data_IF_477811970178
#
_entry.id   IF_477811970178
#
_cell.length_a   1.000
_cell.length_b   1.000
_cell.length_c   1.000
_cell.angle_alpha   90.00
_cell.angle_beta   90.00
_cell.angle_gamma   90.00
#
_symmetry.space_group_name_H-M   'P 1'
#
loop_
_entity.id
_entity.type
_entity.pdbx_description
1 polymer ?
#
# COMPACT_ATOMS: atom_id res chain seq x y z
N UNK A 1 -17.45 -35.30 -16.32
CA UNK A 1 -16.56 -34.13 -15.97
C UNK A 1 -16.73 -33.28 -16.54
N UNK A 2 -17.23 -31.87 -16.38
CA UNK A 2 -17.81 -30.78 -17.13
C UNK A 2 -16.14 -29.86 -17.25
N UNK A 3 -15.78 -29.68 -18.62
CA UNK A 3 -14.40 -29.26 -18.67
C UNK A 3 -14.31 -27.81 -18.02
N UNK A 4 -13.76 -27.11 -17.45
CA UNK A 4 -13.28 -26.23 -17.23
C UNK A 4 -13.87 -24.56 -17.91
N UNK A 5 -13.61 -25.11 -19.12
CA UNK A 5 -14.38 -24.05 -20.09
C UNK A 5 -15.58 -24.12 -19.95
N UNK A 6 -16.29 -25.02 -19.63
CA UNK A 6 -17.46 -24.90 -20.07
C UNK A 6 -18.34 -24.72 -18.57
N UNK A 7 -17.67 -24.76 -17.32
CA UNK A 7 -18.25 -23.69 -16.33
C UNK A 7 -18.19 -22.35 -16.11
N UNK A 8 -16.73 -21.83 -17.17
CA UNK A 8 -16.86 -20.94 -17.37
C UNK A 8 -17.83 -19.78 -18.49
N UNK A 9 -18.44 -20.59 -19.52
CA UNK A 9 -18.76 -19.75 -20.11
C UNK A 9 -20.34 -19.61 -19.25
N UNK A 10 -20.98 -20.27 -18.39
CA UNK A 10 -22.17 -20.55 -17.53
C UNK A 10 -21.99 -19.18 -16.66
N UNK A 11 -20.59 -19.31 -15.76
CA UNK A 11 -20.42 -17.76 -14.90
C UNK A 11 -20.44 -16.58 -16.17
N UNK A 12 -19.97 -16.42 -17.19
CA UNK A 12 -20.12 -15.14 -18.05
C UNK A 12 -21.58 -15.29 -18.44
N UNK A 13 -22.37 -16.17 -18.51
CA UNK A 13 -24.29 -15.94 -18.84
C UNK A 13 -24.54 -15.07 -17.84
N UNK A 14 -24.59 -15.67 -16.71
CA UNK A 14 -24.91 -15.49 -15.57
C UNK A 14 -24.23 -14.09 -15.44
N UNK A 15 -23.35 -13.20 -15.10
CA UNK A 15 -22.83 -11.76 -14.95
C UNK A 15 -23.72 -11.48 -15.83
N UNK A 16 -24.09 -11.30 -17.00
CA UNK A 16 -24.10 -10.56 -18.04
C UNK A 16 -25.93 -10.76 -18.33
N UNK A 17 -26.68 -11.84 -17.60
CA UNK A 17 -28.28 -11.68 -17.61
C UNK A 17 -28.53 -10.94 -15.55
N UNK A 18 -27.72 -10.64 -14.85
CA UNK A 18 -27.73 -10.21 -13.81
C UNK A 18 -27.23 -8.42 -14.04
N UNK A 19 -27.05 -8.32 -15.32
CA UNK A 19 -25.83 -7.15 -15.42
C UNK A 19 -25.07 -6.22 -14.66
N UNK A 20 -23.90 -7.02 -14.36
CA UNK A 20 -22.64 -7.21 -14.48
C UNK A 20 -21.49 -6.93 -14.99
N UNK A 21 -21.57 -6.22 -15.98
CA UNK A 21 -20.87 -5.78 -17.51
C UNK A 21 -19.50 -5.71 -16.80
N UNK A 22 -19.21 -4.97 -16.57
CA UNK A 22 -17.77 -4.71 -15.88
C UNK A 22 -17.11 -5.74 -15.11
N UNK A 23 -17.44 -6.45 -14.34
CA UNK A 23 -16.95 -7.32 -13.87
C UNK A 23 -17.16 -9.39 -15.16
N UNK A 24 -18.05 -9.15 -15.89
CA UNK A 24 -17.89 -9.87 -17.25
C UNK A 24 -16.71 -9.66 -18.12
N UNK A 25 -16.33 -8.45 -18.04
CA UNK A 25 -15.11 -7.71 -18.79
C UNK A 25 -14.25 -8.21 -18.48
N UNK A 26 -14.18 -7.97 -17.21
CA UNK A 26 -12.70 -8.72 -16.12
C UNK A 26 -12.61 -10.24 -16.26
N UNK A 27 -13.69 -10.82 -15.83
CA UNK A 27 -13.72 -12.06 -16.25
C UNK A 27 -13.37 -12.65 -17.41
N UNK A 28 -13.13 -12.11 -18.53
CA UNK A 28 -13.26 -12.16 -20.16
C UNK A 28 -11.92 -12.13 -19.81
N UNK A 29 -11.14 -11.49 -19.82
CA UNK A 29 -9.28 -10.86 -19.32
C UNK A 29 -8.64 -11.78 -18.91
N UNK A 30 -9.48 -12.74 -17.79
CA UNK A 30 -9.17 -13.25 -17.01
C UNK A 30 -9.09 -14.60 -16.92
N UNK A 31 -9.80 -14.96 -17.92
CA UNK A 31 -9.69 -16.81 -18.70
C UNK A 31 -8.97 -16.27 -19.80
N UNK A 32 -8.65 -15.05 -20.50
CA UNK A 32 -8.05 -15.13 -21.54
C UNK A 32 -6.72 -15.58 -20.79
N UNK A 33 -6.11 -14.72 -19.75
CA UNK A 33 -4.87 -14.55 -19.24
C UNK A 33 -4.77 -16.37 -18.73
N UNK A 34 -5.53 -16.45 -18.28
CA UNK A 34 -5.40 -17.98 -17.67
C UNK A 34 -5.23 -19.14 -18.86
N UNK A 35 -6.14 -18.92 -20.26
CA UNK A 35 -5.60 -19.88 -21.14
C UNK A 35 -4.35 -19.69 -21.59
N UNK A 36 -3.60 -18.45 -21.71
CA UNK A 36 -2.54 -18.43 -21.74
C UNK A 36 -1.06 -18.52 -20.90
N UNK A 37 -1.69 -18.68 -19.59
CA UNK A 37 -0.60 -19.10 -18.54
C UNK A 37 -0.59 -20.51 -18.38
N UNK A 38 -1.28 -20.99 -18.93
CA UNK A 38 -1.16 -22.61 -18.27
C UNK A 38 0.08 -23.52 -19.70
N UNK A 39 0.66 -22.74 -20.49
CA UNK A 39 1.80 -23.06 -20.98
C UNK A 39 3.51 -22.33 -21.02
N UNK A 40 3.73 -21.58 -20.21
CA UNK A 40 4.80 -20.45 -20.09
C UNK A 40 4.96 -20.82 -18.42
N UNK A 41 6.09 -21.27 -17.87
CA UNK A 41 6.76 -20.58 -16.81
C UNK A 41 7.67 -19.85 -17.18
N UNK A 42 7.06 -18.49 -16.35
CA UNK A 42 8.19 -17.48 -15.44
C UNK A 42 8.71 -16.72 -16.93
N UNK A 43 8.96 -14.88 -16.77
CA UNK A 43 9.21 -13.99 -17.27
C UNK A 43 9.25 -13.25 -18.64
N UNK A 44 8.93 -11.54 -18.62
CA UNK A 44 8.61 -10.89 -17.56
C UNK A 44 8.13 -9.57 -18.44
N UNK A 45 7.09 -9.14 -17.42
CA UNK A 45 6.98 -7.62 -17.33
C UNK A 45 5.72 -7.20 -15.66
N UNK A 46 6.89 -7.23 -14.68
CA UNK A 46 6.75 -6.28 -14.09
C UNK A 46 5.43 -5.85 -12.91
N UNK A 47 5.06 -6.86 -12.51
CA UNK A 47 4.19 -7.16 -11.35
C UNK A 47 4.91 -7.54 -10.17
N UNK A 48 5.73 -7.26 -10.01
CA UNK A 48 5.68 -7.76 -7.90
C UNK A 48 4.94 -6.59 -7.34
N UNK A 49 3.56 -8.04 -7.58
CA UNK A 49 2.42 -7.70 -6.16
C UNK A 49 3.39 -9.17 -5.58
N UNK A 50 3.85 -8.45 -4.82
CA UNK A 50 3.88 -8.99 -3.16
C UNK A 50 2.78 -9.76 -2.71
N UNK A 51 3.16 -11.60 -2.24
CA UNK A 51 1.86 -12.22 -2.10
C UNK A 51 1.16 -11.19 -0.32
N UNK A 52 0.46 -10.24 -0.70
CA UNK A 52 -0.02 -9.84 0.40
C UNK A 52 -1.15 -10.63 1.41
N UNK A 53 -1.64 -11.63 0.85
CA UNK A 53 -2.52 -12.79 1.44
C UNK A 53 -1.29 -13.67 2.25
N UNK A 54 -0.23 -14.12 1.71
CA UNK A 54 0.81 -14.74 2.13
C UNK A 54 1.40 -14.30 3.67
N UNK A 55 1.76 -12.83 3.55
CA UNK A 55 2.02 -12.51 4.71
C UNK A 55 1.19 -11.71 5.50
N UNK A 56 -0.04 -11.27 4.84
CA UNK A 56 -0.73 -11.19 5.86
C UNK A 56 -1.47 -12.34 6.75
N UNK A 57 -1.02 -13.60 6.78
CA UNK A 57 -1.40 -14.68 7.01
C UNK A 57 -0.51 -15.13 8.15
N UNK A 58 0.92 -14.63 8.09
CA UNK A 58 2.22 -15.10 8.46
C UNK A 58 2.14 -14.08 9.77
N UNK A 59 1.86 -12.55 9.74
CA UNK A 59 1.93 -11.59 10.74
C UNK A 59 0.33 -12.06 11.30
N UNK A 60 -0.51 -13.07 11.06
CA UNK A 60 -1.65 -13.02 11.77
C UNK A 60 -3.08 -11.77 11.42
N UNK A 61 -2.70 -10.79 10.49
CA UNK A 61 -3.50 -10.07 10.10
C UNK A 61 -3.96 -10.13 8.94
N UNK A 62 -5.65 -9.51 8.74
CA UNK A 62 -6.25 -9.59 7.96
C UNK A 62 -5.93 -9.12 6.42
N UNK A 63 -5.57 -9.20 5.35
CA UNK A 63 -5.67 -9.10 4.00
C UNK A 63 -5.90 -7.91 3.77
N UNK A 64 -7.00 -7.51 4.50
CA UNK A 64 -7.69 -6.36 4.14
C UNK A 64 -7.61 -4.96 5.28
N UNK A 65 -6.60 -5.86 6.37
CA UNK A 65 -6.10 -4.54 7.09
C UNK A 65 -4.87 -4.18 7.17
N UNK A 66 -4.18 -5.15 6.23
CA UNK A 66 -2.64 -5.06 5.22
C UNK A 66 -2.53 -4.08 4.86
N UNK A 67 -3.88 -4.19 3.62
CA UNK A 67 -4.00 -3.42 2.55
C UNK A 67 -4.19 -1.80 3.03
N UNK A 68 -5.33 -1.49 4.21
CA UNK A 68 -5.52 -0.38 4.75
C UNK A 68 -4.26 0.52 5.67
N UNK A 69 -2.94 -0.51 5.83
CA UNK A 69 -2.00 0.18 6.50
C UNK A 69 -0.71 0.39 5.83
N UNK A 70 -0.98 1.49 4.24
CA UNK A 70 -0.25 1.68 3.66
C UNK A 70 1.05 2.21 3.63
N UNK A 71 1.44 3.02 4.78
CA UNK A 71 2.53 3.12 5.19
C UNK A 71 3.72 2.21 5.38
N UNK A 72 3.08 1.53 5.97
CA UNK A 72 3.45 0.11 6.69
C UNK A 72 3.86 -0.75 5.55
N UNK A 73 2.70 -1.05 4.52
CA UNK A 73 2.87 -1.33 3.31
C UNK A 73 4.28 -1.21 2.09
N UNK A 74 4.29 0.11 2.69
CA UNK A 74 5.42 0.37 1.18
C UNK A 74 6.79 0.53 2.15
N UNK A 75 6.59 0.44 3.72
CA UNK A 75 7.95 -0.20 4.31
C UNK A 75 8.19 -1.24 4.07
N UNK A 76 7.19 -2.02 3.76
CA UNK A 76 8.17 -3.44 3.76
C UNK A 76 8.85 -3.46 2.86
N UNK A 77 7.68 -3.31 1.76
CA UNK A 77 8.05 -3.96 0.38
C UNK A 77 9.25 -3.42 -0.37
N UNK A 78 10.43 -2.52 0.10
CA UNK A 78 10.63 -1.84 -1.09
C UNK A 78 10.60 -1.09 -1.86
N UNK A 79 9.47 -0.31 -1.37
CA UNK A 79 8.20 0.67 -1.96
C UNK A 79 9.19 1.81 -2.33
N UNK A 80 9.24 2.71 -3.69
CA UNK A 80 9.40 3.86 -3.98
C UNK A 80 9.75 4.88 -2.90
N UNK A 81 10.87 5.32 -3.11
CA UNK A 81 11.21 6.78 -1.34
C UNK A 81 9.63 7.96 -2.47
N UNK A 82 9.33 8.06 -3.53
CA UNK A 82 7.85 8.79 -3.52
C UNK A 82 6.96 8.38 -2.51
N UNK A 83 6.77 7.39 -2.49
CA UNK A 83 5.25 7.04 -1.73
C UNK A 83 5.72 7.05 -0.33
N UNK A 84 6.50 7.18 -0.04
CA UNK A 84 6.74 7.83 1.78
C UNK A 84 6.29 9.11 1.41
N UNK A 85 6.45 10.30 0.87
CA UNK A 85 6.14 11.54 0.45
C UNK A 85 5.03 11.50 0.83
N UNK A 86 3.90 10.88 -0.41
CA UNK A 86 2.61 10.84 -0.82
C UNK A 86 2.05 10.48 0.75
N UNK A 87 1.95 9.71 1.20
CA UNK A 87 1.59 8.67 2.16
C UNK A 87 1.55 9.29 3.18
N UNK A 88 2.75 9.85 3.46
CA UNK A 88 2.79 10.71 5.04
C UNK A 88 1.78 12.01 4.36
N UNK A 89 1.56 12.64 3.50
CA UNK A 89 0.80 13.88 3.15
C UNK A 89 -0.77 13.55 3.25
N UNK A 90 -0.48 12.98 2.63
CA UNK A 90 -2.08 11.72 3.09
C UNK A 90 -2.28 11.81 4.80
N UNK A 91 -1.88 11.34 5.42
CA UNK A 91 -1.93 11.06 6.74
C UNK A 91 -1.88 12.25 7.71
N UNK A 92 -0.88 13.79 6.70
CA UNK A 92 -1.15 14.82 7.44
C UNK A 92 -2.41 15.53 7.33
N UNK A 93 -3.09 15.35 6.14
CA UNK A 93 -3.78 16.21 5.20
C UNK A 93 -5.20 15.54 6.41
N UNK A 94 -5.42 14.27 6.42
CA UNK A 94 -6.10 13.65 7.38
C UNK A 94 -6.32 14.16 8.98
N UNK A 95 -5.35 14.42 9.55
CA UNK A 95 -5.21 14.74 10.99
C UNK A 95 -5.35 15.99 11.00
N UNK A 96 -5.20 17.09 9.82
CA UNK A 96 -5.79 17.84 9.60
C UNK A 96 -7.33 18.34 9.45
N UNK A 97 -7.87 17.24 8.79
CA UNK A 97 -9.01 17.28 8.89
C UNK A 97 -9.78 16.13 9.91
N UNK A 98 -9.29 15.94 10.68
CA UNK A 98 -10.32 15.56 12.25
C UNK A 98 -10.41 15.97 12.81
N UNK A 99 -11.58 15.23 14.03
CA UNK A 99 -11.84 16.70 15.08
C UNK A 99 -11.12 17.05 16.15
N UNK A 100 -11.44 18.88 16.06
CA UNK A 100 -9.99 19.55 16.91
C UNK A 100 -9.58 18.80 18.40
N UNK A 101 -10.81 17.69 18.95
CA UNK A 101 -10.83 16.96 19.70
C UNK A 101 -9.62 16.14 20.12
N UNK A 102 -9.27 15.27 19.36
CA UNK A 102 -8.45 14.37 19.11
C UNK A 102 -7.06 15.13 18.22
N UNK A 103 -7.45 16.16 17.94
CA UNK A 103 -5.84 16.76 17.28
C UNK A 103 -5.04 16.55 18.15
N UNK A 104 -4.82 16.97 19.53
CA UNK A 104 -3.64 16.88 20.32
C UNK A 104 -3.09 15.82 20.55
N UNK A 105 -3.76 14.30 20.65
CA UNK A 105 -3.52 13.14 20.51
C UNK A 105 -2.78 12.52 19.17
N UNK A 106 -3.58 13.10 18.04
CA UNK A 106 -2.87 12.90 16.84
C UNK A 106 -1.81 13.27 16.21
N UNK A 107 -1.48 14.24 16.88
CA UNK A 107 -0.02 15.18 16.54
C UNK A 107 0.74 14.67 17.27
N UNK A 108 0.64 13.97 18.64
CA UNK A 108 1.79 13.69 19.28
C UNK A 108 2.37 11.83 18.78
N UNK A 109 1.24 11.60 18.24
CA UNK A 109 1.56 10.42 17.37
C UNK A 109 2.04 10.46 16.06
N UNK A 110 1.59 11.47 15.49
CA UNK A 110 2.80 12.23 14.43
C UNK A 110 4.17 11.81 13.69
N UNK A 111 4.52 12.16 15.47
CA UNK A 111 6.24 12.27 15.00
C UNK A 111 6.87 10.81 15.35
N UNK A 112 6.60 10.21 16.55
CA UNK A 112 6.61 8.40 16.37
C UNK A 112 6.77 7.95 14.98
N UNK A 113 5.36 8.22 14.32
CA UNK A 113 5.92 7.69 12.89
C UNK A 113 6.86 8.20 11.99
N UNK A 114 6.96 9.76 12.03
CA UNK A 114 7.39 10.33 11.17
C UNK A 114 9.28 10.19 11.21
N UNK A 115 9.42 9.46 12.77
CA UNK A 115 10.90 8.91 12.79
C UNK A 115 11.08 7.53 12.39
N UNK A 116 9.85 6.97 12.41
CA UNK A 116 9.96 5.09 11.61
C UNK A 116 10.09 5.31 10.24
N UNK A 117 9.51 6.39 9.78
CA UNK A 117 9.62 6.30 8.37
C UNK A 117 10.88 7.20 7.62
N UNK A 118 11.78 7.95 8.35
CA UNK A 118 12.75 8.39 8.40
C UNK A 118 13.70 7.88 8.37
N UNK A 119 13.97 7.14 9.58
CA UNK A 119 15.03 5.66 9.94
C UNK A 119 14.78 4.38 9.02
N UNK A 120 13.25 4.39 8.79
CA UNK A 120 13.59 2.80 7.35
C UNK A 120 13.79 3.37 5.94
N UNK A 121 13.80 4.76 5.55
CA UNK A 121 14.70 5.29 4.43
C UNK A 121 16.31 5.18 4.51
N UNK A 122 16.36 5.55 5.54
CA UNK A 122 18.25 5.36 5.90
C UNK A 122 17.91 3.97 5.85
N UNK A 123 17.67 3.25 6.46
CA UNK A 123 18.02 1.43 6.38
C UNK A 123 17.85 0.96 5.15
N UNK A 124 16.86 1.83 4.15
CA UNK A 124 17.13 1.53 2.93
C UNK A 124 17.88 1.68 1.60
N UNK A 125 18.80 2.60 2.23
CA UNK A 125 19.58 3.32 1.33
C UNK A 125 19.05 4.92 0.34
N UNK A 126 17.78 5.43 0.41
CA UNK A 126 17.46 6.18 0.12
C UNK A 126 17.87 7.36 0.85
N UNK A 127 19.08 7.84 1.16
CA UNK A 127 19.65 9.23 1.65
C UNK A 127 19.29 10.28 1.49
N UNK A 128 19.34 10.60 -0.19
CA UNK A 128 18.81 11.44 -1.10
C UNK A 128 17.54 12.38 -0.12
N UNK A 129 16.42 11.29 -0.54
CA UNK A 129 15.05 11.36 -0.20
C UNK A 129 14.43 11.54 1.48
N UNK A 130 15.45 10.46 1.98
CA UNK A 130 15.19 10.88 3.55
C UNK A 130 15.83 12.30 3.90
N UNK A 131 16.89 12.61 3.28
CA UNK A 131 17.23 14.27 3.67
C UNK A 131 16.11 15.08 3.14
N UNK A 132 15.70 15.09 1.52
CA UNK A 132 14.01 15.45 0.92
C UNK A 132 13.51 15.71 2.11
N UNK A 133 12.76 14.36 2.78
CA UNK A 133 11.95 14.18 3.92
C UNK A 133 12.11 15.05 5.05
N UNK A 134 13.69 14.59 5.63
CA UNK A 134 13.44 15.46 7.10
C UNK A 134 13.66 16.98 6.62
N UNK A 135 13.74 17.83 5.54
CA UNK A 135 13.90 19.29 5.32
C UNK A 135 12.35 19.46 5.35
N UNK A 136 11.41 18.61 4.54
CA UNK A 136 10.01 18.95 4.71
C UNK A 136 9.58 19.06 5.56
N UNK A 137 9.67 18.24 6.49
CA UNK A 137 8.65 18.03 7.85
C UNK A 137 9.44 18.69 9.38
N UNK A 138 10.72 18.06 8.95
CA UNK A 138 11.66 18.34 10.21
C UNK A 138 11.02 19.95 11.08
N UNK A 139 11.03 20.89 10.16
CA UNK A 139 10.73 21.93 11.35
C UNK A 139 9.57 22.43 11.90
N UNK A 140 8.59 21.26 11.11
CA UNK A 140 7.36 21.52 11.81
C UNK A 140 6.94 21.11 13.17
N UNK A 141 7.77 19.75 13.37
CA UNK A 141 7.90 19.29 14.80
C UNK A 141 8.74 19.92 15.80
N UNK A 142 9.27 20.92 15.43
CA UNK A 142 10.64 21.64 15.96
C UNK A 142 9.59 22.04 17.57
N UNK A 143 8.66 23.21 17.71
CA UNK A 143 8.04 23.51 18.65
C UNK A 143 7.89 22.89 20.27
N UNK A 144 7.93 21.68 19.80
CA UNK A 144 7.09 20.90 20.81
C UNK A 144 8.04 19.48 21.30
N UNK A 145 9.22 19.02 20.05
CA UNK A 145 10.63 18.40 20.21
C UNK A 145 12.01 19.05 19.84
N UNK A 146 12.13 20.07 19.65
CA UNK A 146 13.58 20.50 19.58
C UNK A 146 14.26 19.82 19.69
N UNK A 147 14.83 18.87 21.27
CA UNK A 147 15.82 18.71 21.55
C UNK A 147 16.47 17.61 21.15
N UNK A 148 15.28 16.12 20.44
CA UNK A 148 15.31 15.25 19.89
C UNK A 148 15.23 15.63 18.03
N UNK A 149 14.74 16.51 17.50
CA UNK A 149 14.98 16.86 16.32
C UNK A 149 16.91 17.57 16.02
N UNK A 150 16.89 18.03 17.18
CA UNK A 150 18.56 18.82 16.72
C UNK A 150 19.54 17.70 17.39
N UNK A 151 18.93 16.32 17.91
CA UNK A 151 19.99 14.90 17.99
C UNK A 151 19.98 14.30 16.66
N UNK A 152 19.07 14.52 15.63
CA UNK A 152 19.16 13.38 15.30
C UNK A 152 19.67 14.51 13.73
#
# INVERSE_FOLDING_TARGET
MASATEVDKVVLQYLRYKGYADTASHFEKDTAASSMKKESKTQDQDDSEVNLKEFAMEVGLTPDTFAQNHVFFWGINQGDASRYETEYNELETWIAGSLDLYKPELVAVRYPLFVHCFLDLLEKGFDREAGAFWARWGPGHRPRRAAEVDAL
#
